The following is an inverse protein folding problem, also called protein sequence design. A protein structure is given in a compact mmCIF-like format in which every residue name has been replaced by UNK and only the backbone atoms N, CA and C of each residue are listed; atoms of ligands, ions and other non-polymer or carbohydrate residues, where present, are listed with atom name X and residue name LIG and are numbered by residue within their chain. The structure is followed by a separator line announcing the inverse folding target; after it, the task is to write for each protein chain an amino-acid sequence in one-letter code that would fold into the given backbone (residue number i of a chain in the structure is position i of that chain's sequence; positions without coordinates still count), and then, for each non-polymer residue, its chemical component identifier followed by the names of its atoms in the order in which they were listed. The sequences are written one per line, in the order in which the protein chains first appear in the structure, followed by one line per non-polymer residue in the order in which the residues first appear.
data_IF_504209805397
#
_entry.id   IF_504209805397
#
_cell.length_a   1.000
_cell.length_b   1.000
_cell.length_c   1.000
_cell.angle_alpha   90.00
_cell.angle_beta   90.00
_cell.angle_gamma   90.00
#
_symmetry.space_group_name_H-M   'P 1'
#
loop_
_entity.id
_entity.type
_entity.pdbx_description
1 polymer ?
#
# COMPACT_ATOMS: atom_id res chain seq x y z
N UNK A 1 25.72 10.42 0.42
CA UNK A 1 24.60 11.32 0.99
C UNK A 1 25.09 12.64 1.59
N UNK A 2 24.19 13.24 1.31
CA UNK A 2 24.64 15.08 2.10
C UNK A 2 24.12 14.51 3.55
N UNK A 3 24.72 15.25 4.20
CA UNK A 3 24.43 15.62 5.95
C UNK A 3 22.90 16.20 5.91
N UNK A 4 22.92 16.96 5.27
CA UNK A 4 21.57 17.76 5.28
C UNK A 4 20.00 17.09 5.16
N UNK A 5 20.09 15.77 4.84
CA UNK A 5 18.90 14.65 4.86
C UNK A 5 18.36 15.18 3.23
N UNK A 6 18.62 15.65 2.65
CA UNK A 6 18.48 15.91 1.30
C UNK A 6 18.51 14.66 0.47
N UNK A 7 17.23 13.87 -0.06
CA UNK A 7 17.45 12.26 -1.20
C UNK A 7 17.91 13.08 -2.25
N UNK A 8 18.29 12.49 -2.91
CA UNK A 8 19.00 12.45 -4.04
C UNK A 8 17.75 12.65 -5.11
N UNK A 9 16.94 12.26 -4.91
CA UNK A 9 15.79 12.55 -5.87
C UNK A 9 14.35 13.20 -4.95
N UNK A 10 13.48 12.89 -4.94
CA UNK A 10 11.56 13.15 -4.76
C UNK A 10 11.82 12.25 -3.32
N UNK A 11 11.45 12.92 -2.24
CA UNK A 11 10.78 12.30 -1.23
C UNK A 11 9.44 11.26 -1.84
N UNK A 12 9.19 11.34 -2.15
CA UNK A 12 7.93 10.75 -3.00
C UNK A 12 8.47 9.37 -3.74
N UNK A 13 9.45 9.49 -4.41
CA UNK A 13 10.10 7.97 -5.02
C UNK A 13 10.92 7.48 -3.95
N UNK A 14 11.48 8.17 -2.97
CA UNK A 14 11.71 7.23 -1.48
C UNK A 14 10.91 6.39 -1.39
N UNK A 15 9.49 6.65 -0.94
CA UNK A 15 8.51 6.31 -0.18
C UNK A 15 8.28 4.88 -0.94
N UNK A 16 8.18 5.97 -2.16
CA UNK A 16 7.96 4.26 -3.08
C UNK A 16 8.66 3.27 -3.12
N UNK A 17 9.55 3.41 -3.70
CA UNK A 17 10.73 2.10 -3.19
C UNK A 17 10.72 1.56 -2.11
N UNK A 18 10.82 2.39 -0.88
CA UNK A 18 10.59 1.50 0.21
C UNK A 18 9.68 0.86 0.86
N UNK A 19 8.23 0.65 0.19
CA UNK A 19 7.06 0.15 0.27
C UNK A 19 6.93 -0.83 -0.59
N UNK A 20 7.86 -0.87 -2.06
CA UNK A 20 8.25 -2.31 -2.78
C UNK A 20 9.26 -3.29 -2.20
N UNK A 21 9.19 -2.53 -0.92
CA UNK A 21 10.16 -3.72 -0.35
C UNK A 21 9.09 -4.43 0.49
N UNK A 22 8.20 -4.17 1.09
CA UNK A 22 7.31 -5.20 1.95
C UNK A 22 6.64 -6.17 0.85
N UNK A 23 7.10 -7.28 1.65
CA UNK A 23 6.42 -8.49 1.12
C UNK A 23 7.50 -9.68 0.22
N UNK A 24 9.15 -8.75 0.79
CA UNK A 24 9.82 -8.73 -0.09
C UNK A 24 10.67 -9.55 1.14
N UNK A 25 12.17 -10.75 1.04
CA UNK A 25 12.86 -10.83 1.97
C UNK A 25 13.68 -9.63 2.66
N UNK A 26 13.20 -8.62 2.09
CA UNK A 26 13.91 -7.24 2.82
C UNK A 26 13.22 -6.60 3.26
N UNK A 27 11.59 -7.08 3.89
CA UNK A 27 10.54 -5.91 4.57
C UNK A 27 11.02 -5.39 5.84
N UNK A 28 10.96 -4.23 5.65
CA UNK A 28 11.10 -3.14 6.81
C UNK A 28 9.98 -3.00 7.56
N UNK A 29 9.96 -2.62 8.91
CA UNK A 29 8.69 -2.86 10.07
C UNK A 29 9.66 -1.11 10.72
N UNK A 30 8.57 -1.46 11.56
CA UNK A 30 8.93 -0.15 13.23
C UNK A 30 9.12 -1.24 14.17
N UNK A 31 10.64 -0.19 14.73
CA UNK A 31 11.32 -0.91 15.48
C UNK A 31 10.75 -0.44 16.79
N UNK A 32 9.88 0.64 17.05
CA UNK A 32 9.29 1.05 18.17
C UNK A 32 7.61 1.17 18.07
N UNK A 33 7.39 1.34 19.20
CA UNK A 33 5.08 2.06 19.25
C UNK A 33 5.89 3.77 19.65
N UNK A 34 7.03 4.18 20.08
CA UNK A 34 6.65 5.59 20.56
C UNK A 34 7.25 6.48 19.06
N UNK A 35 7.98 5.96 18.33
CA UNK A 35 8.60 6.73 17.05
C UNK A 35 8.48 6.24 16.03
N UNK A 36 8.86 6.70 14.94
CA UNK A 36 8.68 6.39 13.21
C UNK A 36 10.39 5.79 12.84
N UNK A 37 10.71 5.33 13.98
CA UNK A 37 12.12 4.23 13.42
C UNK A 37 11.64 3.27 12.67
N UNK A 38 12.56 3.19 11.82
CA UNK A 38 12.47 1.50 10.72
C UNK A 38 13.40 0.77 10.39
N UNK A 39 13.57 -0.36 10.40
CA UNK A 39 14.91 -1.19 10.36
C UNK A 39 14.15 -2.83 9.61
N UNK A 40 15.44 -3.53 8.98
CA UNK A 40 15.23 -4.52 8.98
C UNK A 40 14.86 -5.66 9.86
N UNK A 41 14.56 -6.55 9.96
CA UNK A 41 14.50 -7.97 11.01
C UNK A 41 15.86 -8.79 10.73
N UNK A 42 17.18 -8.43 11.37
CA UNK A 42 18.34 -8.75 10.38
C UNK A 42 19.44 -8.48 12.06
N UNK A 43 20.69 -8.55 12.01
CA UNK A 43 21.73 -8.60 12.82
C UNK A 43 22.64 -8.75 11.69
N UNK A 44 23.72 -7.74 12.07
CA UNK A 44 25.42 -7.81 11.42
C UNK A 44 26.30 -8.76 12.33
N UNK A 45 25.81 -9.13 13.85
CA UNK A 45 26.59 -10.06 14.20
C UNK A 45 26.99 -10.95 13.44
N UNK A 46 28.23 -11.42 13.05
CA UNK A 46 28.78 -12.72 12.50
C UNK A 46 29.02 -12.33 10.98
N UNK A 47 29.04 -10.76 10.82
CA UNK A 47 29.44 -10.61 9.19
C UNK A 47 30.81 -10.81 9.05
N UNK A 48 31.82 -10.52 10.01
CA UNK A 48 33.14 -10.84 9.67
C UNK A 48 33.64 -9.73 9.03
N UNK A 49 34.93 -10.24 8.29
CA UNK A 49 35.39 -9.42 6.99
C UNK A 49 34.22 -8.11 6.13
N UNK A 50 32.74 -8.78 6.25
CA UNK A 50 31.61 -7.66 5.90
C UNK A 50 31.14 -7.04 6.60
N UNK A 51 31.50 -6.89 7.76
CA UNK A 51 30.94 -5.86 9.13
C UNK A 51 30.30 -4.67 8.51
N UNK A 52 31.10 -3.75 8.28
CA UNK A 52 31.33 -2.83 7.68
C UNK A 52 29.98 -2.35 6.72
N UNK A 53 30.35 -3.54 5.48
CA UNK A 53 29.18 -3.43 4.32
C UNK A 53 27.54 -3.21 5.02
N UNK A 54 27.71 -4.78 5.99
CA UNK A 54 26.48 -5.66 6.68
C UNK A 54 25.45 -3.77 7.44
N UNK A 55 26.70 -3.32 7.95
CA UNK A 55 26.12 -1.85 9.32
C UNK A 55 25.75 -0.74 7.89
N UNK A 56 26.50 -0.89 6.88
CA UNK A 56 25.76 -0.22 5.76
C UNK A 56 24.33 -0.35 5.08
N UNK A 57 24.17 -1.80 4.89
CA UNK A 57 22.93 -1.98 4.61
C UNK A 57 21.44 -1.46 5.46
N UNK A 58 22.19 -1.78 6.66
CA UNK A 58 21.48 -1.66 7.88
C UNK A 58 21.05 -0.39 8.36
N UNK A 59 21.77 0.75 8.07
CA UNK A 59 22.24 2.27 8.36
C UNK A 59 21.07 2.33 7.39
N UNK A 60 21.22 2.16 6.21
CA UNK A 60 20.55 2.36 5.00
C UNK A 60 18.80 2.32 5.49
N UNK A 61 18.53 1.58 6.04
CA UNK A 61 16.60 1.66 6.97
C UNK A 61 16.99 2.66 7.89
N UNK A 62 17.89 2.08 9.23
CA UNK A 62 17.96 2.94 10.31
C UNK A 62 18.26 3.86 10.89
N UNK A 63 19.27 4.96 9.74
CA UNK A 63 19.83 5.72 10.31
C UNK A 63 19.86 6.95 8.63
N UNK A 64 18.54 6.55 7.92
CA UNK A 64 18.95 7.38 6.22
C UNK A 64 17.94 8.44 6.65
N UNK A 65 18.65 9.56 6.54
CA UNK A 65 18.08 10.73 6.65
C UNK A 65 16.32 11.10 5.69
N UNK A 66 16.85 10.98 4.51
CA UNK A 66 16.24 10.97 3.44
C UNK A 66 14.75 10.72 3.93
N UNK A 67 14.77 8.68 3.90
CA UNK A 67 13.65 7.83 4.37
C UNK A 67 13.14 8.62 5.40
N UNK A 68 13.80 8.86 6.63
CA UNK A 68 12.93 9.11 8.04
C UNK A 68 12.43 11.02 7.30
N UNK A 69 13.14 11.95 7.10
CA UNK A 69 12.32 13.33 6.72
C UNK A 69 10.85 13.00 5.71
N UNK A 70 10.95 11.68 4.91
CA UNK A 70 10.14 11.14 4.17
C UNK A 70 8.76 10.67 4.53
N UNK A 71 9.55 9.68 5.61
CA UNK A 71 8.10 9.37 6.10
C UNK A 71 7.77 10.00 7.51
N UNK A 72 8.37 11.22 7.90
CA UNK A 72 7.84 11.80 8.88
C UNK A 72 6.72 13.08 8.04
N UNK A 73 7.23 13.56 6.81
CA UNK A 73 6.96 14.41 5.76
C UNK A 73 4.87 13.76 5.64
N UNK A 74 5.50 12.40 5.00
CA UNK A 74 3.67 11.99 4.99
C UNK A 74 3.12 11.67 6.05
N UNK A 75 3.43 11.33 7.21
CA UNK A 75 2.49 11.64 8.61
C UNK A 75 1.92 12.76 8.70
N UNK A 76 2.71 13.50 8.96
CA UNK A 76 2.37 15.31 8.63
C UNK A 76 1.34 15.31 7.46
N UNK A 77 1.13 15.20 6.62
CA UNK A 77 0.48 15.15 5.58
C UNK A 77 -0.85 14.59 6.07
N UNK A 78 -0.92 12.96 7.00
CA UNK A 78 -1.81 11.83 7.36
C UNK A 78 -2.49 12.92 8.01
N UNK A 79 -1.98 13.40 9.04
CA UNK A 79 -2.30 13.88 10.42
C UNK A 79 -3.15 15.15 10.05
N UNK A 80 -2.85 15.99 9.15
CA UNK A 80 -3.78 17.19 8.55
C UNK A 80 -4.92 16.74 7.63
N UNK A 81 -4.55 15.92 6.69
CA UNK A 81 -5.86 15.51 5.73
C UNK A 81 -6.81 15.03 6.90
N UNK A 82 -6.43 14.19 7.87
CA UNK A 82 -7.60 13.70 8.97
C UNK A 82 -8.03 14.57 10.12
N UNK A 83 -7.07 15.48 10.42
CA UNK A 83 -7.78 17.11 10.94
C UNK A 83 -8.55 17.67 10.49
N UNK A 84 -8.29 17.97 9.17
CA UNK A 84 -9.58 18.43 8.10
C UNK A 84 -10.72 17.98 8.11
N UNK A 85 -11.04 16.73 8.69
CA UNK A 85 -12.48 16.12 8.11
C UNK A 85 -13.28 16.59 9.17
N UNK A 86 -13.25 17.26 10.66
CA UNK A 86 -13.81 18.03 11.19
C UNK A 86 -14.43 19.91 11.10
N UNK A 87 -13.75 20.05 9.95
CA UNK A 87 -13.98 21.46 9.34
C UNK A 87 -14.64 21.77 8.10
N UNK A 88 -14.68 20.56 6.83
CA UNK A 88 -14.99 21.05 6.06
C UNK A 88 -16.66 20.22 5.42
N UNK A 89 -17.02 20.72 6.25
CA UNK A 89 -18.77 20.83 6.55
C UNK A 89 -19.08 21.88 5.98
N UNK A 90 -18.05 23.37 6.20
CA UNK A 90 -18.61 24.53 5.52
C UNK A 90 -17.93 25.08 3.94
N UNK A 91 -17.29 24.00 3.46
CA UNK A 91 -16.51 24.54 2.09
C UNK A 91 -17.48 23.89 1.24
N UNK A 92 -18.42 24.07 0.94
CA UNK A 92 -19.19 24.25 -0.58
C UNK A 92 -18.19 23.19 -1.76
N UNK A 93 -18.82 21.91 -1.61
CA UNK A 93 -19.13 20.99 -2.45
C UNK A 93 -20.81 21.38 -3.15
N UNK A 94 -20.82 22.04 -4.63
CA UNK A 94 -22.14 21.83 -5.16
C UNK A 94 -22.56 20.40 -5.66
N UNK A 95 -23.94 20.04 -4.97
CA UNK A 95 -24.77 19.22 -5.12
C UNK A 95 -24.83 19.33 -6.79
N UNK A 96 -24.07 19.00 -7.84
CA UNK A 96 -24.60 18.40 -9.22
C UNK A 96 -24.91 17.25 -9.18
N UNK A 97 -26.15 17.15 -9.01
CA UNK A 97 -27.09 15.60 -9.08
C UNK A 97 -27.14 15.19 -10.28
N UNK A 98 -25.81 14.38 -11.24
CA UNK A 98 -25.99 13.66 -11.94
C UNK A 98 -26.66 12.43 -11.79
N UNK A 99 -27.98 12.97 -12.01
CA UNK A 99 -29.33 11.90 -11.85
C UNK A 99 -28.97 10.94 -12.86
N UNK A 100 -28.08 10.57 -12.69
CA UNK A 100 -28.07 8.50 -13.38
C UNK A 100 -28.12 7.55 -12.13
N UNK A 101 -29.46 7.00 -12.53
CA UNK A 101 -29.51 5.78 -11.40
C UNK A 101 -28.47 4.32 -11.86
N UNK A 102 -27.38 4.51 -11.16
CA UNK A 102 -26.78 3.29 -11.60
C UNK A 102 -27.56 1.93 -11.30
N UNK A 103 -27.46 1.04 -11.76
CA UNK A 103 -27.78 -0.53 -11.85
C UNK A 103 -26.96 -0.59 -11.22
N UNK A 104 -27.09 -1.43 -10.21
CA UNK A 104 -26.49 -2.26 -9.22
C UNK A 104 -26.33 -3.60 -9.93
N UNK A 105 -24.72 -4.00 -10.12
CA UNK A 105 -24.86 -5.09 -10.83
C UNK A 105 -25.26 -6.36 -10.09
N UNK A 106 -25.81 -7.32 -10.38
CA UNK A 106 -26.24 -8.41 -10.53
C UNK A 106 -25.24 -9.66 -9.87
N UNK A 107 -25.02 -10.37 -9.26
CA UNK A 107 -24.14 -11.35 -8.79
C UNK A 107 -24.41 -12.33 -9.96
N UNK A 108 -23.86 -12.68 -10.71
CA UNK A 108 -24.01 -14.00 -11.80
C UNK A 108 -24.45 -15.43 -10.63
N UNK A 109 -25.71 -15.84 -10.71
CA UNK A 109 -25.80 -16.77 -10.32
C UNK A 109 -25.90 -17.88 -11.56
N UNK A 110 -25.35 -18.95 -11.60
CA UNK A 110 -25.69 -19.92 -13.03
C UNK A 110 -27.04 -21.13 -12.16
N UNK A 111 -28.17 -19.91 -13.27
CA UNK A 111 -29.44 -20.33 -13.43
C UNK A 111 -29.15 -22.27 -13.92
N UNK A 112 -28.84 -23.32 -12.87
CA UNK A 112 -29.24 -24.37 -13.18
C UNK A 112 -30.56 -25.31 -13.16
N UNK A 113 -31.63 -24.53 -13.58
CA UNK A 113 -32.92 -25.20 -13.42
C UNK A 113 -33.60 -25.09 -14.86
N UNK A 114 -33.71 -26.26 -15.52
CA UNK A 114 -35.25 -26.82 -16.25
C UNK A 114 -34.76 -26.23 -18.01
N UNK A 115 -34.52 -27.35 -18.55
CA UNK A 115 -34.62 -27.76 -19.94
C UNK A 115 -34.13 -28.91 -20.71
N UNK A 116 -34.11 -29.98 -19.59
CA UNK A 116 -33.88 -31.48 -19.86
C UNK A 116 -34.78 -32.60 -19.69
N UNK A 117 -35.92 -31.62 -19.94
CA UNK A 117 -37.44 -32.71 -19.99
C UNK A 117 -38.16 -32.58 -21.01
N UNK A 118 -37.84 -32.75 -22.46
CA UNK A 118 -38.76 -33.34 -23.92
C UNK A 118 -37.66 -33.86 -24.80
N UNK A 119 -36.82 -34.56 -24.54
CA UNK A 119 -36.73 -35.66 -26.05
C UNK A 119 -36.32 -37.10 -25.43
N UNK A 120 -36.99 -37.24 -24.51
CA UNK A 120 -37.35 -38.70 -24.02
C UNK A 120 -38.39 -38.77 -25.44
N UNK A 121 -38.97 -39.20 -26.10
CA UNK A 121 -39.91 -39.76 -26.86
C UNK A 121 -39.72 -39.83 -28.28
N UNK A 122 -39.22 -39.97 -29.28
CA UNK A 122 -39.54 -40.59 -30.58
C UNK A 122 -37.92 -41.44 -30.77
N UNK A 123 -38.48 -42.93 -31.21
CA UNK A 123 -38.10 -43.78 -31.20
C UNK A 123 -37.41 -43.40 -32.95
N UNK A 124 -36.23 -44.42 -33.40
CA UNK A 124 -36.38 -44.98 -34.71
C UNK A 124 -37.58 -44.61 -35.65
N UNK A 125 -37.00 -44.41 -37.12
CA UNK A 125 -37.33 -45.10 -38.05
C UNK A 125 -37.02 -44.17 -38.91
N UNK A 126 -36.09 -45.02 -40.24
CA UNK A 126 -35.71 -44.76 -41.68
C UNK A 126 -34.85 -43.09 -42.00
#
# INVERSE_FOLDING_TARGET
MDILGTCTTEKSRCLRAYMGLIGTTMTPNFVSNINASVALSCTCRGSGNLQEECERLEESFSHNPCLTEAIASKMLLHSQLFSQDWTDSTLAMMEHQNKNPALRPQPWVPSLFSCTLTLILLPSFW
#
